data_IF_297040269815
#
_entry.id   IF_297040269815
#
_cell.length_a   1.000
_cell.length_b   1.000
_cell.length_c   1.000
_cell.angle_alpha   90.00
_cell.angle_beta   90.00
_cell.angle_gamma   90.00
#
_symmetry.space_group_name_H-M   'P 1'
#
loop_
_entity.id
_entity.type
_entity.pdbx_description
1 polymer ?
#
# COMPACT_ATOMS: atom_id res chain seq x y z
N UNK A 1 4.99 11.09 -13.57
CA UNK A 1 4.60 9.75 -12.26
C UNK A 1 2.64 9.58 -12.37
N UNK A 2 2.79 8.79 -11.82
CA UNK A 2 1.33 8.08 -11.60
C UNK A 2 0.79 7.73 -10.32
N UNK A 3 -0.32 8.37 -10.51
CA UNK A 3 -0.66 7.85 -8.41
C UNK A 3 -1.63 6.33 -8.95
N UNK A 4 -1.24 5.22 -8.26
CA UNK A 4 -1.91 4.30 -8.53
C UNK A 4 -2.62 3.79 -6.32
N UNK A 5 -3.98 4.20 -6.43
CA UNK A 5 -4.71 3.91 -5.47
C UNK A 5 -5.06 2.75 -5.56
N UNK A 6 -5.38 2.01 -3.64
CA UNK A 6 -5.66 0.89 -3.95
C UNK A 6 -7.25 1.08 -4.43
N UNK A 7 -7.95 -0.24 -4.90
CA UNK A 7 -9.45 -0.40 -5.05
C UNK A 7 -10.34 -0.76 -3.98
N UNK A 8 -10.58 0.74 -2.98
CA UNK A 8 -11.07 0.34 -2.14
C UNK A 8 -12.40 1.32 -2.36
N UNK A 9 -13.42 1.46 -2.13
CA UNK A 9 -14.68 2.50 -2.48
C UNK A 9 -14.23 3.88 -1.48
N UNK A 10 -13.73 4.17 -0.68
CA UNK A 10 -13.41 5.46 -0.59
C UNK A 10 -12.49 5.91 -1.18
N UNK A 11 -11.44 5.80 -2.17
CA UNK A 11 -10.75 6.32 -3.19
C UNK A 11 -11.15 6.61 -4.29
N UNK A 12 -11.97 6.34 -4.88
CA UNK A 12 -13.35 6.51 -6.21
C UNK A 12 -14.51 6.58 -5.61
N UNK A 13 -14.17 7.42 -4.18
CA UNK A 13 -15.91 8.05 -4.27
C UNK A 13 -15.81 9.53 -4.98
N UNK A 14 -17.16 10.18 -4.92
CA UNK A 14 -17.15 11.36 -5.90
C UNK A 14 -16.38 12.19 -5.47
N UNK A 15 -16.04 12.97 -4.23
CA UNK A 15 -15.30 14.08 -3.90
C UNK A 15 -14.08 14.06 -4.21
N UNK A 16 -13.28 12.71 -4.11
CA UNK A 16 -11.80 12.10 -3.68
C UNK A 16 -11.61 11.84 -5.56
N UNK A 17 -12.63 11.37 -6.50
CA UNK A 17 -12.43 11.65 -8.04
C UNK A 17 -11.93 12.79 -8.37
N UNK A 18 -13.56 13.67 -8.00
CA UNK A 18 -13.12 15.10 -8.39
C UNK A 18 -11.99 15.40 -8.21
N UNK A 19 -11.45 15.59 -7.38
CA UNK A 19 -10.27 16.42 -6.69
C UNK A 19 -9.29 15.42 -7.40
N UNK A 20 -9.18 14.64 -7.35
CA UNK A 20 -8.06 13.55 -8.04
C UNK A 20 -8.38 13.82 -9.82
N UNK A 21 -9.02 13.87 -10.42
CA UNK A 21 -8.92 14.55 -11.67
C UNK A 21 -8.25 15.25 -12.28
N UNK A 22 -8.48 16.21 -11.42
CA UNK A 22 -7.81 17.77 -11.49
C UNK A 22 -6.36 18.05 -11.33
N UNK A 23 -5.92 16.99 -10.30
CA UNK A 23 -4.95 17.34 -9.46
C UNK A 23 -3.60 16.37 -10.23
N UNK A 24 -4.09 15.49 -9.94
CA UNK A 24 -3.08 13.85 -10.29
C UNK A 24 -3.55 12.81 -11.07
N UNK A 25 -2.82 12.40 -12.30
CA UNK A 25 -2.57 11.63 -13.35
C UNK A 25 -2.47 9.89 -12.45
N UNK A 26 -3.72 9.24 -12.28
CA UNK A 26 -3.84 8.16 -11.69
C UNK A 26 -4.67 7.21 -12.07
N UNK A 27 -4.62 5.96 -11.42
CA UNK A 27 -5.24 4.61 -12.63
C UNK A 27 -6.39 4.73 -12.09
N UNK A 28 -7.62 5.19 -12.77
CA UNK A 28 -8.80 4.86 -12.70
C UNK A 28 -9.43 3.33 -11.91
N UNK A 29 -10.61 3.24 -11.87
CA UNK A 29 -11.07 1.91 -11.13
C UNK A 29 -11.17 0.78 -12.12
N UNK A 30 -11.86 1.18 -13.84
CA UNK A 30 -12.03 0.24 -14.63
C UNK A 30 -10.69 -0.19 -14.50
N UNK A 31 -9.41 0.23 -14.59
CA UNK A 31 -8.03 0.25 -15.65
C UNK A 31 -7.32 -0.73 -13.91
N UNK A 32 -7.32 -0.49 -13.21
CA UNK A 32 -7.27 -1.04 -11.99
C UNK A 32 -7.20 -2.59 -11.34
N UNK A 33 -6.60 -3.48 -12.44
CA UNK A 33 -6.69 -4.91 -11.59
C UNK A 33 -6.63 -5.58 -10.12
N UNK A 34 -7.48 -6.17 -10.14
CA UNK A 34 -7.93 -6.71 -8.54
C UNK A 34 -6.57 -7.78 -8.11
N UNK A 35 -6.08 -7.73 -7.18
CA UNK A 35 -5.37 -8.02 -6.18
C UNK A 35 -3.85 -8.36 -6.68
N UNK A 36 -3.37 -7.35 -7.53
CA UNK A 36 -1.84 -6.67 -7.77
C UNK A 36 -1.21 -5.82 -6.94
N UNK A 37 -1.41 -5.94 -5.19
CA UNK A 37 -0.85 -5.16 -4.47
C UNK A 37 0.42 -4.77 -4.88
N UNK A 38 1.24 -5.96 -4.75
CA UNK A 38 2.53 -5.78 -5.26
C UNK A 38 3.26 -5.20 -6.41
N UNK A 39 2.05 -5.05 -6.99
CA UNK A 39 2.48 -3.64 -8.46
C UNK A 39 2.85 -2.46 -7.85
N UNK A 40 2.18 -2.03 -6.72
CA UNK A 40 2.25 -0.82 -5.99
C UNK A 40 3.15 -0.50 -5.41
N UNK A 41 4.01 0.93 -5.87
CA UNK A 41 4.76 0.94 -4.97
C UNK A 41 4.88 1.56 -4.17
N UNK A 42 3.76 1.78 -2.79
CA UNK A 42 3.06 1.98 -1.93
C UNK A 42 4.06 0.33 -0.87
N UNK A 43 3.66 -0.88 -1.45
CA UNK A 43 3.77 -1.97 -0.95
C UNK A 43 5.23 -2.18 -0.81
N UNK A 44 6.55 -1.46 -1.43
CA UNK A 44 7.90 -1.69 -1.40
C UNK A 44 8.21 -0.82 -0.21
N UNK A 45 7.26 0.75 0.23
CA UNK A 45 7.33 1.23 1.75
C UNK A 45 7.32 0.10 2.62
N UNK A 46 6.31 -0.49 2.45
CA UNK A 46 5.63 -0.86 3.72
C UNK A 46 6.65 -2.52 4.10
N UNK A 47 7.21 -2.99 2.65
CA UNK A 47 7.77 -4.06 2.85
C UNK A 47 8.97 -4.03 3.72
N UNK A 48 9.68 -2.70 3.21
CA UNK A 48 11.02 -2.48 4.09
C UNK A 48 10.94 -1.73 5.57
N UNK A 49 9.38 -1.00 5.57
CA UNK A 49 8.60 -1.04 6.97
C UNK A 49 9.13 -2.08 8.09
N UNK A 50 8.45 -3.05 7.49
CA UNK A 50 7.98 -4.50 8.12
C UNK A 50 9.06 -4.81 8.52
N UNK A 51 10.12 -5.07 7.94
CA UNK A 51 11.82 -5.58 7.92
C UNK A 51 12.09 -4.82 9.28
N UNK A 52 12.06 -3.55 9.66
CA UNK A 52 12.32 -2.69 9.91
C UNK A 52 11.72 -2.84 11.88
N UNK A 53 10.53 -2.94 11.53
CA UNK A 53 9.63 -3.29 12.91
C UNK A 53 9.75 -4.74 13.47
N UNK A 54 10.44 -5.48 12.57
CA UNK A 54 10.22 -7.35 12.70
C UNK A 54 11.87 -7.53 13.05
N UNK A 55 12.66 -6.74 12.91
CA UNK A 55 14.16 -6.55 13.31
C UNK A 55 13.98 -7.10 14.69
N UNK A 56 14.79 -8.51 14.43
CA UNK A 56 14.97 -8.89 15.89
C UNK A 56 14.05 -10.07 16.21
N UNK A 57 12.46 -10.31 15.13
CA UNK A 57 11.95 -11.39 15.58
C UNK A 57 10.50 -10.95 16.30
N UNK A 58 9.24 -11.17 15.94
CA UNK A 58 8.74 -11.21 16.64
C UNK A 58 8.03 -12.47 17.35
N UNK A 59 8.35 -12.29 18.76
CA UNK A 59 8.14 -13.34 19.52
C UNK A 59 9.43 -14.39 20.32
N UNK A 60 10.64 -13.74 19.25
CA UNK A 60 11.70 -14.12 20.75
C UNK A 60 11.89 -13.93 22.11
N UNK A 61 10.81 -14.44 22.50
CA UNK A 61 11.32 -14.86 24.32
C UNK A 61 12.44 -15.39 23.67
N UNK A 62 13.46 -14.50 25.27
CA UNK A 62 14.67 -15.34 25.12
C UNK A 62 15.10 -16.88 25.50
N UNK A 63 14.51 -17.56 24.96
CA UNK A 63 14.77 -18.86 25.34
C UNK A 63 16.36 -19.04 24.99
N UNK A 64 17.26 -18.31 25.93
CA UNK A 64 18.83 -18.32 25.77
C UNK A 64 18.57 -19.79 27.32
N UNK A 65 18.23 -21.09 26.40
CA UNK A 65 18.81 -22.71 27.51
C UNK A 65 19.83 -22.06 28.07
N UNK A 66 19.84 -22.81 29.28
CA UNK A 66 20.77 -22.86 30.64
C UNK A 66 22.01 -23.57 30.40
#
# INVERSE_FOLDING_TARGET
MIFWPYSKPAHYSILNTTWINENVNYVTNDINPPNVSQARPIENFWGCLSEKVYEGGVGKSQLSNS
#
